data_IF_331584822302
#
_entry.id   IF_331584822302
#
_cell.length_a   1.000
_cell.length_b   1.000
_cell.length_c   1.000
_cell.angle_alpha   90.00
_cell.angle_beta   90.00
_cell.angle_gamma   90.00
#
_symmetry.space_group_name_H-M   'P 1'
#
loop_
_entity.id
_entity.type
_entity.pdbx_description
1 polymer ?
#
# COMPACT_ATOMS: atom_id res chain seq x y z
N UNK A 1 16.76 -7.05 11.80
CA UNK A 1 16.44 -6.40 12.74
C UNK A 1 15.37 -5.29 12.58
N UNK A 2 14.87 -4.88 13.15
CA UNK A 2 13.96 -4.14 13.55
C UNK A 2 14.10 -2.97 14.30
N UNK A 3 13.63 -1.15 13.24
CA UNK A 3 14.10 -0.24 14.58
C UNK A 3 12.64 0.60 13.65
N UNK A 4 11.91 1.08 14.60
CA UNK A 4 10.58 2.22 14.61
C UNK A 4 11.13 3.39 15.77
N UNK A 5 10.85 4.41 14.93
CA UNK A 5 11.64 6.04 15.26
C UNK A 5 10.64 7.04 14.96
N UNK A 6 10.84 7.90 15.84
CA UNK A 6 10.31 9.31 15.66
C UNK A 6 11.27 10.27 15.63
N UNK A 7 11.43 11.73 15.34
CA UNK A 7 11.53 12.89 16.03
C UNK A 7 10.79 13.22 17.30
N UNK A 8 11.19 14.15 18.03
CA UNK A 8 10.47 15.00 18.67
C UNK A 8 9.98 16.30 18.11
N UNK A 9 8.53 16.56 18.54
CA UNK A 9 7.94 17.19 17.84
C UNK A 9 7.38 16.96 15.95
N UNK A 10 7.80 15.94 15.74
CA UNK A 10 6.79 15.30 14.55
C UNK A 10 5.89 14.15 15.09
N UNK A 11 4.66 14.27 13.49
CA UNK A 11 3.64 13.61 13.42
C UNK A 11 3.88 12.18 13.26
N UNK A 12 4.72 12.17 12.56
CA UNK A 12 5.23 10.77 11.41
C UNK A 12 5.88 9.89 12.80
N UNK A 13 6.13 8.91 12.20
CA UNK A 13 7.45 7.86 12.78
C UNK A 13 7.78 7.13 11.48
N UNK A 14 8.81 6.18 11.80
CA UNK A 14 9.52 5.41 10.80
C UNK A 14 9.95 3.89 10.82
N UNK A 15 9.77 3.37 9.91
CA UNK A 15 10.28 1.51 10.57
C UNK A 15 11.17 1.51 9.35
N UNK A 16 12.51 1.25 10.29
CA UNK A 16 13.79 0.95 9.45
C UNK A 16 14.22 -0.69 9.40
N UNK A 17 13.90 -1.96 8.78
CA UNK A 17 13.89 -2.79 9.34
C UNK A 17 15.34 -3.10 8.32
N UNK A 18 16.13 -4.62 8.55
CA UNK A 18 17.23 -5.22 7.68
C UNK A 18 17.11 -6.53 8.00
N UNK A 19 16.46 -6.98 6.68
CA UNK A 19 16.42 -8.47 6.95
C UNK A 19 17.94 -9.22 6.22
N UNK A 20 18.54 -10.09 6.81
CA UNK A 20 19.68 -10.77 6.77
C UNK A 20 19.29 -12.51 6.51
N UNK A 21 20.05 -12.81 5.64
CA UNK A 21 19.67 -14.60 5.41
C UNK A 21 21.22 -14.48 5.90
N UNK A 22 21.20 -15.33 7.19
CA UNK A 22 22.30 -15.87 8.15
C UNK A 22 22.26 -17.31 7.87
N UNK A 23 21.98 -17.95 6.90
CA UNK A 23 22.24 -19.13 6.54
C UNK A 23 23.09 -19.54 5.59
N UNK A 24 23.46 -20.26 5.01
CA UNK A 24 24.11 -21.07 4.72
C UNK A 24 23.79 -21.11 3.15
N UNK A 25 22.45 -20.77 2.50
CA UNK A 25 22.48 -21.34 1.25
C UNK A 25 21.72 -20.23 0.61
N UNK A 26 21.14 -19.97 -0.63
CA UNK A 26 20.26 -18.91 -1.11
C UNK A 26 18.76 -19.06 -0.65
N UNK A 27 17.93 -18.63 0.21
CA UNK A 27 16.48 -18.66 0.57
C UNK A 27 15.58 -17.67 -0.07
N UNK A 28 14.76 -18.02 -0.72
CA UNK A 28 13.63 -17.19 -1.00
C UNK A 28 13.16 -16.23 0.21
N UNK A 29 12.65 -15.27 -0.53
CA UNK A 29 12.22 -14.28 0.80
C UNK A 29 11.22 -13.58 -0.11
N UNK A 30 10.05 -14.28 0.90
CA UNK A 30 9.03 -12.63 0.83
C UNK A 30 8.74 -11.97 2.00
N UNK A 31 7.95 -10.58 1.94
CA UNK A 31 8.01 -10.17 2.45
C UNK A 31 6.82 -8.76 2.27
N UNK A 32 5.54 -8.27 3.11
CA UNK A 32 4.40 -7.36 3.13
C UNK A 32 4.61 -6.67 4.59
N UNK A 33 4.37 -5.56 4.29
CA UNK A 33 4.04 -4.98 5.79
C UNK A 33 2.30 -4.72 5.54
N UNK A 34 1.61 -5.36 6.33
CA UNK A 34 0.32 -5.52 6.17
C UNK A 34 -0.16 -4.01 7.41
N UNK A 35 -0.68 -3.19 6.36
CA UNK A 35 -0.79 -1.87 7.00
C UNK A 35 -2.01 -1.04 7.46
N UNK A 36 -2.58 -1.96 7.94
CA UNK A 36 -4.55 -1.50 8.22
C UNK A 36 -4.66 -0.26 8.97
N UNK A 37 -5.93 0.53 8.06
CA UNK A 37 -6.26 2.22 8.52
C UNK A 37 -7.40 1.96 8.39
N UNK A 38 -7.93 2.69 9.75
CA UNK A 38 -9.30 2.34 9.88
C UNK A 38 -10.33 4.01 10.12
N UNK A 39 -10.95 4.35 10.81
CA UNK A 39 -11.60 5.47 11.36
C UNK A 39 -10.77 6.08 12.33
N UNK A 40 -10.54 7.72 11.90
CA UNK A 40 -11.40 8.61 10.87
C UNK A 40 -10.98 8.80 9.41
N UNK A 41 -9.56 8.07 9.27
CA UNK A 41 -9.32 7.73 7.67
C UNK A 41 -10.50 7.37 6.87
N UNK A 42 -10.74 6.01 7.37
CA UNK A 42 -11.75 5.40 6.51
C UNK A 42 -12.93 6.03 7.12
N UNK A 43 -13.66 6.32 6.46
CA UNK A 43 -15.23 6.57 6.58
C UNK A 43 -16.40 6.70 4.91
N UNK A 44 -17.21 6.46 4.96
CA UNK A 44 -18.44 7.10 4.04
C UNK A 44 -17.77 8.04 2.99
N UNK A 45 -17.03 8.10 1.44
CA UNK A 45 -16.83 9.15 0.74
C UNK A 45 -15.32 9.19 0.89
N UNK A 46 -14.79 8.85 2.00
CA UNK A 46 -12.99 8.91 1.94
C UNK A 46 -12.85 8.29 0.79
N UNK A 47 -11.21 8.57 0.25
CA UNK A 47 -10.95 8.07 -0.52
C UNK A 47 -9.40 7.53 -0.60
N UNK A 48 -8.96 6.36 -1.74
CA UNK A 48 -7.42 6.01 -1.65
C UNK A 48 -6.84 7.39 -2.72
N UNK A 49 -5.86 7.95 -2.45
CA UNK A 49 -4.87 8.90 -2.93
C UNK A 49 -3.83 8.23 -3.28
N UNK A 50 -3.11 7.76 -4.46
CA UNK A 50 -1.98 6.82 -4.32
C UNK A 50 -1.73 7.59 -6.22
N UNK A 51 -0.19 7.16 -6.66
CA UNK A 51 0.24 7.17 -7.86
C UNK A 51 0.30 6.00 -8.65
N UNK A 52 -0.59 5.53 -8.77
CA UNK A 52 -0.92 4.33 -9.36
C UNK A 52 -1.00 4.56 -11.01
N UNK A 53 0.21 3.62 -11.61
CA UNK A 53 -0.20 3.35 -12.87
C UNK A 53 -0.87 2.56 -13.31
N UNK A 54 -1.04 1.21 -13.10
CA UNK A 54 -1.99 0.06 -13.20
C UNK A 54 -2.37 -0.64 -11.87
N UNK A 55 -4.05 -0.61 -12.04
CA UNK A 55 -4.44 -1.39 -10.93
C UNK A 55 -4.91 -2.60 -11.74
N UNK A 56 -5.23 -3.31 -11.23
CA UNK A 56 -5.97 -4.83 -11.42
C UNK A 56 -5.94 -5.54 -9.96
N UNK A 57 -7.83 -6.07 -10.09
CA UNK A 57 -8.42 -6.72 -9.06
C UNK A 57 -7.82 -8.20 -9.20
N UNK A 58 -7.59 -8.76 -8.22
CA UNK A 58 -7.10 -10.07 -7.22
C UNK A 58 -8.30 -10.87 -8.18
N UNK A 59 -9.27 -10.73 -7.80
CA UNK A 59 -10.65 -11.95 -8.23
C UNK A 59 -11.53 -11.42 -8.87
N UNK A 60 -12.91 -12.14 -8.88
CA UNK A 60 -13.92 -11.81 -9.23
C UNK A 60 -14.40 -10.84 -8.54
N UNK A 61 -14.82 -11.14 -7.28
CA UNK A 61 -15.40 -9.96 -6.54
C UNK A 61 -14.64 -8.76 -6.01
N UNK A 62 -13.30 -8.55 -6.27
CA UNK A 62 -12.39 -7.30 -6.71
C UNK A 62 -12.55 -6.72 -8.07
N UNK A 63 -13.22 -7.38 -9.19
CA UNK A 63 -13.22 -7.63 -10.45
C UNK A 63 -15.01 -6.67 -10.77
N UNK A 64 -15.80 -7.03 -10.23
CA UNK A 64 -16.56 -6.24 -9.94
C UNK A 64 -16.54 -5.25 -8.81
N UNK A 65 -17.02 -3.55 -9.67
CA UNK A 65 -16.83 -2.71 -9.27
C UNK A 65 -15.71 -2.15 -9.36
N UNK A 66 -14.24 -2.67 -9.79
CA UNK A 66 -13.18 -2.32 -9.93
C UNK A 66 -12.40 -0.97 -10.32
N UNK A 67 -13.82 -0.03 -10.75
CA UNK A 67 -13.65 1.05 -11.21
C UNK A 67 -13.56 2.29 -10.34
N UNK A 68 -13.87 1.52 -8.66
CA UNK A 68 -14.01 2.68 -7.65
C UNK A 68 -13.18 2.13 -6.49
N UNK A 69 -11.86 1.59 -6.96
CA UNK A 69 -11.08 1.21 -6.28
C UNK A 69 -10.54 2.04 -5.31
N UNK A 70 -10.87 3.29 -5.63
CA UNK A 70 -10.04 4.39 -4.81
C UNK A 70 -11.03 5.06 -4.10
N UNK A 71 -12.39 4.86 -4.18
CA UNK A 71 -13.33 4.97 -2.99
C UNK A 71 -14.08 4.50 -2.01
N UNK A 72 -14.29 4.82 -1.03
CA UNK A 72 -15.03 4.01 0.28
C UNK A 72 -16.16 3.94 0.30
N UNK A 73 -16.76 2.89 0.97
CA UNK A 73 -18.16 2.81 0.83
C UNK A 73 -18.53 2.95 2.66
N UNK A 74 -19.75 3.53 2.88
CA UNK A 74 -20.17 3.14 4.02
C UNK A 74 -20.47 1.71 4.67
N UNK A 75 -19.98 1.11 5.69
CA UNK A 75 -19.88 -0.06 6.45
C UNK A 75 -21.17 -1.11 6.21
N UNK A 76 -20.68 -2.00 5.37
CA UNK A 76 -21.20 -2.98 4.55
C UNK A 76 -22.17 -4.35 4.88
N UNK A 77 -23.30 -4.88 5.54
CA UNK A 77 -23.35 -5.78 6.01
C UNK A 77 -23.03 -6.68 4.35
N UNK A 78 -22.38 -7.91 5.62
CA UNK A 78 -22.04 -9.17 4.93
C UNK A 78 -20.89 -8.75 3.57
N UNK A 79 -20.02 -7.92 3.71
CA UNK A 79 -18.87 -7.49 2.58
C UNK A 79 -18.45 -8.19 2.63
N UNK A 80 -17.82 -8.73 1.25
CA UNK A 80 -16.32 -9.43 0.86
C UNK A 80 -15.26 -8.81 0.43
N UNK A 81 -14.41 -8.65 1.41
CA UNK A 81 -13.07 -8.05 1.05
C UNK A 81 -12.84 -8.11 -0.79
N UNK A 82 -12.28 -6.85 -1.18
CA UNK A 82 -11.83 -6.57 -2.35
C UNK A 82 -10.09 -6.10 -2.39
N UNK A 83 -9.33 -7.43 -3.15
CA UNK A 83 -7.95 -6.92 -3.20
C UNK A 83 -7.78 -6.54 -4.72
N UNK A 84 -6.87 -5.14 -4.78
CA UNK A 84 -6.08 -4.91 -5.55
C UNK A 84 -5.16 -4.62 -5.98
N UNK A 85 -4.26 -4.81 -6.89
CA UNK A 85 -2.89 -4.96 -7.35
C UNK A 85 -2.59 -3.73 -7.73
N UNK A 86 -1.65 -2.96 -7.01
CA UNK A 86 -0.96 -1.89 -8.25
C UNK A 86 0.47 -1.68 -8.27
N UNK A 87 0.60 -1.09 -9.51
CA UNK A 87 2.16 -1.03 -10.24
C UNK A 87 2.01 0.81 -9.74
N UNK A 88 2.73 1.01 -8.49
CA UNK A 88 2.97 2.35 -8.31
C UNK A 88 4.24 3.19 -9.26
N UNK A 89 4.08 4.60 -9.12
CA UNK A 89 5.05 5.39 -9.40
C UNK A 89 5.64 6.20 -8.61
N UNK A 90 6.72 5.34 -8.17
CA UNK A 90 7.92 6.64 -7.11
C UNK A 90 8.54 7.51 -7.69
N UNK A 91 8.65 8.75 -7.02
CA UNK A 91 9.75 9.51 -7.31
C UNK A 91 11.29 9.69 -7.89
N UNK A 92 11.72 10.25 -8.38
CA UNK A 92 13.12 10.23 -8.94
C UNK A 92 14.38 9.66 -7.54
N UNK A 93 14.04 9.23 -6.61
CA UNK A 93 14.69 8.64 -5.43
C UNK A 93 14.18 7.10 -5.51
N UNK A 94 12.86 6.66 -5.53
CA UNK A 94 12.02 5.44 -5.73
C UNK A 94 10.87 5.55 -4.69
N UNK A 95 10.85 6.50 -4.37
CA UNK A 95 9.86 6.83 -3.12
C UNK A 95 8.28 6.87 -3.57
N UNK A 96 7.43 6.37 -2.93
CA UNK A 96 6.16 5.93 -3.42
C UNK A 96 5.20 6.59 -2.08
N UNK A 97 4.55 7.49 -2.17
CA UNK A 97 3.59 8.06 -1.23
C UNK A 97 2.07 7.99 -1.79
N UNK A 98 1.47 7.17 -0.55
CA UNK A 98 -0.39 6.66 -0.88
C UNK A 98 -0.84 7.70 0.86
N UNK A 99 -2.29 7.53 0.08
CA UNK A 99 -2.73 8.19 1.28
C UNK A 99 -4.19 7.82 1.74
N UNK A 100 -4.63 7.85 2.30
CA UNK A 100 -6.48 7.60 2.90
C UNK A 100 -6.89 8.98 3.16
N UNK A 101 -7.85 9.50 2.81
CA UNK A 101 -8.14 11.02 3.12
C UNK A 101 -9.96 10.98 2.84
N UNK A 102 -9.88 11.69 4.32
CA UNK A 102 -11.40 11.97 4.33
C UNK A 102 -11.48 13.23 4.51
N UNK A 103 -12.09 14.17 3.56
CA UNK A 103 -12.60 15.47 3.51
C UNK A 103 -13.66 15.61 4.17
N UNK A 104 -14.57 14.51 4.42
CA UNK A 104 -16.20 14.56 5.17
C UNK A 104 -15.49 14.92 7.17
N UNK A 105 -14.69 14.66 6.75
CA UNK A 105 -14.04 14.85 8.77
C UNK A 105 -13.63 15.98 9.33
N UNK A 106 -14.76 17.15 9.41
CA UNK A 106 -14.60 18.09 9.43
C UNK A 106 -14.16 19.12 11.14
N UNK A 107 -12.66 18.56 10.92
CA UNK A 107 -11.78 18.84 12.19
C UNK A 107 -11.68 20.25 12.02
N UNK A 108 -12.28 21.20 12.88
CA UNK A 108 -11.80 23.15 12.21
C UNK A 108 -11.91 23.61 10.95
N UNK A 109 -12.23 22.60 10.08
CA UNK A 109 -12.69 22.86 8.47
C UNK A 109 -11.44 22.38 8.09
N UNK A 110 -10.27 21.69 8.25
CA UNK A 110 -9.05 20.81 7.93
C UNK A 110 -10.09 19.26 7.49
N UNK A 111 -9.25 18.45 6.48
CA UNK A 111 -9.15 16.97 6.60
C UNK A 111 -8.63 16.56 7.32
N UNK A 112 -9.17 14.73 7.36
CA UNK A 112 -8.08 13.99 8.27
C UNK A 112 -7.76 12.65 7.33
N UNK A 113 -6.50 12.06 7.48
CA UNK A 113 -6.09 11.40 6.84
C UNK A 113 -5.11 10.75 7.15
N UNK A 114 -4.54 9.85 6.86
CA UNK A 114 -3.06 8.94 6.87
C UNK A 114 -2.25 8.41 5.54
N UNK A 115 -1.39 8.83 5.65
CA UNK A 115 -0.51 8.61 4.57
C UNK A 115 0.88 7.32 4.86
N UNK A 116 0.99 6.90 3.89
CA UNK A 116 2.32 5.93 4.31
C UNK A 116 3.58 6.40 2.91
N UNK A 117 4.96 6.44 3.46
CA UNK A 117 5.89 6.32 2.50
C UNK A 117 6.48 5.14 2.77
N UNK A 118 6.77 4.41 1.36
CA UNK A 118 7.45 3.49 0.89
C UNK A 118 8.84 3.63 -0.39
N UNK A 119 9.62 3.10 -0.04
CA UNK A 119 10.53 2.54 -1.33
C UNK A 119 9.95 1.59 -2.48
N UNK A 120 10.02 2.27 -3.49
CA UNK A 120 9.56 0.96 -4.42
C UNK A 120 10.96 -0.44 -4.96
N UNK A 121 11.58 0.43 -4.89
CA UNK A 121 13.25 -0.34 -4.98
C UNK A 121 13.32 -1.20 -3.52
N UNK A 122 13.01 -0.91 -2.95
CA UNK A 122 12.85 -2.32 -1.38
C UNK A 122 11.59 -2.94 -1.74
N UNK A 123 10.17 -2.67 -1.91
CA UNK A 123 8.95 -3.02 -2.24
C UNK A 123 8.80 -2.99 -3.21
N UNK A 124 8.39 -4.03 -4.18
CA UNK A 124 8.57 -3.53 -5.68
C UNK A 124 6.70 -3.42 -6.07
N UNK A 125 6.32 -3.89 -5.42
CA UNK A 125 4.46 -4.71 -5.33
C UNK A 125 3.81 -4.32 -4.24
N UNK A 126 2.72 -3.68 -4.79
CA UNK A 126 1.51 -3.20 -3.79
C UNK A 126 0.25 -3.67 -3.79
N UNK A 127 -0.23 -3.87 -2.47
CA UNK A 127 -1.98 -4.73 -2.75
C UNK A 127 -2.43 -3.75 -1.72
N UNK A 128 -4.04 -3.24 -2.29
CA UNK A 128 -4.46 -3.02 -1.29
C UNK A 128 -5.60 -3.60 -1.57
N UNK A 129 -5.70 -3.98 0.11
CA UNK A 129 -6.81 -4.75 0.49
C UNK A 129 -7.92 -3.83 1.31
N UNK A 130 -9.29 -3.61 0.68
CA UNK A 130 -10.61 -3.08 1.11
C UNK A 130 -11.78 -4.01 1.60
N UNK A 131 -12.07 -4.45 2.81
CA UNK A 131 -12.66 -4.17 3.79
C UNK A 131 -13.94 -3.75 4.86
N UNK A 132 -14.97 -3.01 3.65
CA UNK A 132 -15.82 -2.35 4.21
C UNK A 132 -16.90 -3.04 5.26
N UNK A 133 -16.10 -3.95 5.35
CA UNK A 133 -17.62 -5.04 6.56
C UNK A 133 -18.03 -4.02 7.83
N UNK A 134 -19.14 -4.57 7.97
CA UNK A 134 -19.55 -3.89 9.28
C UNK A 134 -18.37 -4.40 10.48
N UNK A 135 -17.70 -3.81 11.64
CA UNK A 135 -16.83 -4.13 12.68
C UNK A 135 -15.54 -4.52 11.89
N UNK A 136 -15.63 -5.07 10.67
CA UNK A 136 -14.36 -5.11 10.29
C UNK A 136 -13.66 -3.59 8.94
N UNK A 137 -14.85 -2.70 9.46
CA UNK A 137 -14.32 -1.65 8.42
C UNK A 137 -12.62 -0.81 8.17
N UNK A 138 -11.90 -1.28 7.71
CA UNK A 138 -10.83 -1.34 7.26
C UNK A 138 -10.03 -1.76 6.03
N UNK A 139 -8.95 -0.52 6.15
CA UNK A 139 -8.38 -0.93 4.32
C UNK A 139 -7.02 -1.14 4.79
N UNK A 140 -6.25 -2.00 4.32
CA UNK A 140 -4.71 -2.59 4.19
C UNK A 140 -4.18 -1.61 3.03
N UNK A 141 -3.13 -1.21 3.22
CA UNK A 141 -1.87 -0.74 2.53
C UNK A 141 -0.54 -1.32 2.02
N UNK A 142 -0.65 -2.33 1.55
CA UNK A 142 0.39 -3.52 1.78
C UNK A 142 1.85 -3.29 0.81
N UNK A 143 2.48 -2.51 0.82
CA UNK A 143 4.14 -2.86 0.01
C UNK A 143 4.56 -4.09 0.31
N UNK A 144 4.77 -4.19 -0.59
CA UNK A 144 5.92 -5.69 -0.55
C UNK A 144 6.06 -6.06 -2.14
N UNK A 145 7.03 -7.40 -1.94
CA UNK A 145 8.09 -7.70 -2.59
C UNK A 145 7.09 -9.17 -3.56
N UNK A 146 6.02 -9.77 -2.90
CA UNK A 146 5.51 -10.76 -3.17
C UNK A 146 3.46 -10.69 -3.72
N UNK A 147 3.03 -11.26 -4.12
CA UNK A 147 1.32 -11.41 -4.11
C UNK A 147 0.93 -11.69 -2.91
N UNK A 148 -0.67 -11.53 -3.30
CA UNK A 148 -1.26 -12.45 -2.00
C UNK A 148 -1.92 -13.54 -2.05
N UNK A 149 -1.83 -14.24 -3.47
CA UNK A 149 -2.65 -15.44 -3.65
C UNK A 149 -1.40 -16.89 -3.00
N UNK A 150 -0.62 -16.23 -2.18
CA UNK A 150 0.22 -18.07 -1.84
C UNK A 150 1.49 -17.67 -2.28
N UNK A 151 2.09 -18.43 -2.01
CA UNK A 151 3.68 -18.33 -2.19
C UNK A 151 4.23 -19.71 -3.60
N UNK A 152 3.26 -20.51 -3.60
CA UNK A 152 3.41 -21.33 -4.62
C UNK A 152 3.03 -20.49 -6.42
N UNK A 153 1.91 -19.64 -5.81
CA UNK A 153 1.43 -18.99 -7.41
C UNK A 153 2.52 -18.00 -7.61
N UNK A 154 3.49 -17.73 -6.98
CA UNK A 154 4.72 -16.47 -6.92
C UNK A 154 6.12 -17.35 -7.55
N UNK A 155 6.10 -18.99 -6.81
CA UNK A 155 6.83 -19.62 -7.60
C UNK A 155 7.08 -19.99 -8.98
N UNK A 156 5.64 -20.53 -9.26
CA UNK A 156 5.21 -21.19 -10.56
C UNK A 156 5.39 -19.98 -11.68
N UNK A 157 5.13 -18.56 -11.02
CA UNK A 157 5.13 -17.37 -11.80
C UNK A 157 6.51 -16.76 -12.09
N UNK A 158 7.97 -17.55 -11.42
CA UNK A 158 9.09 -16.75 -10.91
C UNK A 158 9.60 -15.86 -10.25
N UNK A 159 8.68 -15.26 -9.54
CA UNK A 159 8.21 -13.80 -8.79
C UNK A 159 8.65 -13.78 -7.33
N UNK A 160 9.40 -15.17 -7.00
CA UNK A 160 9.88 -15.30 -5.68
C UNK A 160 11.50 -14.30 -5.79
N UNK A 161 11.56 -13.34 -5.01
CA UNK A 161 12.81 -12.95 -4.42
C UNK A 161 13.53 -13.74 -3.48
N UNK A 162 15.26 -13.94 -3.62
CA UNK A 162 15.79 -14.30 -3.13
C UNK A 162 17.08 -13.60 -2.14
N UNK A 163 17.74 -14.08 -1.15
CA UNK A 163 18.57 -13.53 -0.25
C UNK A 163 19.82 -14.69 -0.76
N UNK A 164 20.92 -14.28 -1.09
CA UNK A 164 22.12 -14.83 -1.17
C UNK A 164 22.60 -15.15 0.61
N UNK A 165 23.42 -16.22 0.88
CA UNK A 165 24.16 -16.37 2.20
C UNK A 165 24.94 -15.10 2.48
N UNK A 166 24.32 -14.59 4.11
CA UNK A 166 24.98 -13.37 4.21
C UNK A 166 24.03 -11.95 3.46
N UNK A 167 23.46 -12.24 3.23
CA UNK A 167 22.95 -11.18 1.94
C UNK A 167 21.48 -10.78 2.80
N UNK A 168 21.93 -9.16 3.06
CA UNK A 168 20.96 -8.03 3.37
C UNK A 168 19.98 -7.43 2.66
N UNK A 169 18.61 -7.36 3.18
CA UNK A 169 17.89 -5.65 2.48
C UNK A 169 17.54 -5.09 3.39
N UNK A 170 17.45 -3.83 3.13
CA UNK A 170 16.43 -2.97 4.20
C UNK A 170 15.33 -2.33 3.47
N UNK A 171 14.37 -2.27 4.23
CA UNK A 171 13.29 -1.70 4.28
C UNK A 171 12.72 -0.59 5.08
N UNK A 172 12.51 0.42 4.52
CA UNK A 172 12.01 1.88 4.86
C UNK A 172 10.37 2.31 4.75
N UNK A 173 9.60 2.58 5.72
CA UNK A 173 8.14 2.55 5.81
C UNK A 173 7.89 4.24 6.50
N UNK A 174 7.25 4.98 6.47
CA UNK A 174 7.61 5.99 7.12
C UNK A 174 5.25 6.14 6.93
N UNK A 175 4.90 6.27 8.53
CA UNK A 175 3.66 6.80 8.78
C UNK A 175 3.20 7.82 9.01
N UNK A 176 2.14 8.71 8.78
CA UNK A 176 2.44 10.34 8.99
C UNK A 176 0.33 10.58 8.79
N UNK A 177 0.01 10.98 9.81
CA UNK A 177 -1.52 11.97 9.41
C UNK A 177 -0.97 12.80 8.71
N UNK A 178 -2.58 12.93 8.24
CA UNK A 178 -3.06 14.27 7.53
C UNK A 178 -3.62 15.00 7.66
N UNK A 179 -3.25 16.44 8.11
CA UNK A 179 -3.88 17.08 9.65
C UNK A 179 -4.32 18.89 8.87
N UNK A 180 -3.85 18.72 7.87
CA UNK A 180 -4.25 20.12 7.08
C UNK A 180 -4.53 19.91 5.98
N UNK A 181 -5.17 21.54 5.14
CA UNK A 181 -5.78 20.82 3.54
C UNK A 181 -3.97 21.11 2.82
N UNK A 182 -3.14 21.92 2.92
CA UNK A 182 -2.08 21.92 2.15
C UNK A 182 -1.19 20.86 1.91
N UNK A 183 -1.03 20.09 3.40
CA UNK A 183 -0.96 18.70 3.10
C UNK A 183 -1.05 17.30 2.14
N UNK A 184 -2.80 17.70 2.30
CA UNK A 184 -3.42 16.74 1.37
C UNK A 184 -3.44 17.37 -0.20
N UNK A 185 -3.43 18.63 -0.60
CA UNK A 185 -3.21 18.78 -1.48
C UNK A 185 -1.78 18.86 -2.13
N UNK A 186 -1.17 18.71 -1.19
CA UNK A 186 0.46 18.47 -1.95
C UNK A 186 0.63 16.73 -2.17
N UNK A 187 -0.22 16.10 -1.80
CA UNK A 187 -0.28 14.85 -2.24
C UNK A 187 -0.91 14.58 -3.25
N UNK A 188 -1.84 15.35 -3.28
CA UNK A 188 -3.03 15.34 -4.52
C UNK A 188 -1.95 15.75 -5.76
N UNK A 189 -1.49 16.78 -6.10
CA UNK A 189 -0.87 17.43 -6.78
C UNK A 189 0.55 16.19 -7.20
N UNK A 190 1.31 15.26 -5.95
CA UNK A 190 2.05 14.75 -6.17
C UNK A 190 1.70 13.47 -7.40
N UNK A 191 0.19 13.08 -6.75
CA UNK A 191 -0.48 11.73 -7.62
C UNK A 191 -0.98 12.16 -8.67
N UNK A 192 -1.64 13.10 -8.80
CA UNK A 192 -2.09 13.69 -10.32
C UNK A 192 -1.51 13.77 -11.70
N UNK A 193 -0.26 13.88 -11.12
CA UNK A 193 0.82 13.25 -12.68
C UNK A 193 0.80 12.17 -13.11
N UNK A 194 0.37 11.20 -12.17
CA UNK A 194 -0.16 9.84 -12.95
C UNK A 194 -0.91 9.52 -13.18
N UNK A 195 -1.27 9.42 -14.42
CA UNK A 195 -2.89 8.43 -15.04
C UNK A 195 -2.74 6.95 -14.46
N UNK A 196 -4.14 6.28 -13.83
CA UNK A 196 -3.79 5.39 -13.89
C UNK A 196 -4.78 4.46 -14.94
N UNK A 197 -4.58 3.30 -15.24
CA UNK A 197 -4.77 2.27 -15.99
C UNK A 197 -5.39 1.32 -15.39
N UNK A 198 -6.71 0.57 -15.78
CA UNK A 198 -7.38 0.04 -14.64
C UNK A 198 -6.98 -1.33 -15.95
N UNK A 199 -6.32 -2.82 -15.55
CA UNK A 199 -6.10 -3.96 -16.21
C UNK A 199 -7.17 -5.44 -15.80
N UNK A 200 -6.89 -6.30 -16.41
CA UNK A 200 -7.58 -7.66 -15.88
C UNK A 200 -6.50 -8.24 -14.94
N UNK A 201 -5.51 -8.43 -15.08
CA UNK A 201 -4.18 -9.03 -14.42
C UNK A 201 -3.27 -7.91 -14.25
N UNK A 202 -2.70 -8.64 -12.75
CA UNK A 202 -1.52 -7.80 -12.16
C UNK A 202 -0.62 -8.62 -13.11
N UNK A 203 -0.76 -9.53 -13.66
CA UNK A 203 0.26 -10.09 -15.00
C UNK A 203 0.70 -9.20 -15.98
N UNK A 204 -0.02 -8.91 -16.02
CA UNK A 204 0.16 -7.91 -17.03
C UNK A 204 1.60 -6.18 -16.80
N UNK A 205 1.71 -6.08 -15.50
CA UNK A 205 2.39 -5.11 -15.10
C UNK A 205 3.88 -5.53 -14.48
N UNK A 206 3.60 -6.52 -13.57
CA UNK A 206 4.14 -7.36 -12.39
C UNK A 206 5.69 -7.51 -13.27
N UNK A 207 6.84 -7.13 -12.76
CA UNK A 207 8.46 -7.54 -13.07
C UNK A 207 8.46 -8.69 -12.17
N UNK A 208 9.57 -9.50 -12.88
CA UNK A 208 10.14 -10.32 -12.12
C UNK A 208 11.08 -9.87 -11.51
N UNK A 209 11.92 -10.46 -10.44
CA UNK A 209 12.93 -9.72 -9.61
C UNK A 209 14.53 -10.05 -10.03
#
# INVERSE_FOLDING_TARGET
TRTVSTKLGAKSFRIHDVVTNEGFDTTKFMLLYHCNIGWPAVDEGAEIVSPSRFVAPRDAVAEDGKEKWNKLDAPTHKYAEKCYYHDMAGDRNGAVTCAIVNDGFKRKGDPFGVYITYNKKQLPRFVEWKQMGEQDYVVGFEPCNCGVEGRHIDEELGLLHSLRAGESREVDIEFGPITTKAELESIRDACAKVKTELVGSYKEFVKKP
#
